data_IF_245287723519
#
_entry.id   IF_245287723519
#
_cell.length_a   1.000
_cell.length_b   1.000
_cell.length_c   1.000
_cell.angle_alpha   90.00
_cell.angle_beta   90.00
_cell.angle_gamma   90.00
#
_symmetry.space_group_name_H-M   'P 1'
#
loop_
_entity.id
_entity.type
_entity.pdbx_description
1 polymer ?
#
# COMPACT_ATOMS: atom_id res chain seq x y z
N UNK A 1 15.82 -12.22 -12.15
CA UNK A 1 15.17 -13.49 -11.84
C UNK A 1 13.94 -13.15 -11.12
N UNK A 2 12.78 -12.80 -11.87
CA UNK A 2 11.44 -12.80 -11.23
C UNK A 2 11.04 -13.81 -10.06
N UNK A 3 11.34 -13.44 -9.13
CA UNK A 3 10.98 -14.81 -8.12
C UNK A 3 9.27 -13.97 -7.75
N UNK A 4 8.65 -14.14 -8.27
CA UNK A 4 7.23 -14.25 -7.78
C UNK A 4 7.13 -14.69 -7.04
N UNK A 5 6.13 -13.87 -5.43
CA UNK A 5 5.70 -13.91 -3.90
C UNK A 5 4.91 -15.26 -4.08
N UNK A 6 5.26 -16.54 -4.56
CA UNK A 6 4.78 -17.59 -4.64
C UNK A 6 4.17 -18.44 -3.11
N UNK A 7 2.88 -18.24 -2.98
CA UNK A 7 2.55 -18.78 -1.36
C UNK A 7 1.79 -17.83 -0.41
N UNK A 8 2.33 -16.46 -0.56
CA UNK A 8 1.89 -15.72 0.53
C UNK A 8 0.28 -15.92 1.21
N UNK A 9 -0.56 -16.44 0.55
CA UNK A 9 -1.62 -16.99 1.49
C UNK A 9 -1.60 -17.72 2.51
N UNK A 10 -0.96 -18.62 2.98
CA UNK A 10 -0.89 -19.33 3.56
C UNK A 10 -0.33 -19.07 4.46
N UNK A 11 0.67 -17.90 4.42
CA UNK A 11 1.32 -17.59 5.47
C UNK A 11 1.45 -17.33 7.10
N UNK A 12 1.18 -17.63 8.12
CA UNK A 12 1.17 -17.02 9.60
C UNK A 12 1.33 -15.35 9.58
N UNK A 13 0.46 -14.66 10.00
CA UNK A 13 1.00 -13.46 10.16
C UNK A 13 2.12 -13.64 11.78
N UNK A 14 3.34 -12.64 11.74
CA UNK A 14 3.91 -12.94 13.11
C UNK A 14 3.80 -11.01 13.07
N UNK A 15 4.36 -11.16 14.22
CA UNK A 15 4.97 -10.09 14.59
C UNK A 15 6.03 -8.87 13.59
N UNK A 16 5.36 -7.37 13.66
CA UNK A 16 6.20 -7.23 12.36
C UNK A 16 6.78 -5.63 12.67
N UNK A 17 7.72 -4.46 12.55
CA UNK A 17 7.95 -3.35 12.69
C UNK A 17 6.78 -2.59 11.53
N UNK A 18 6.31 -1.53 12.54
CA UNK A 18 5.75 -0.91 12.39
C UNK A 18 6.21 0.12 11.32
N UNK A 19 5.29 0.96 10.14
CA UNK A 19 6.21 1.90 9.40
C UNK A 19 5.70 3.17 9.51
N UNK A 20 6.28 4.33 9.61
CA UNK A 20 6.17 5.57 9.97
C UNK A 20 5.37 5.62 8.34
N UNK A 21 4.31 6.07 8.16
CA UNK A 21 3.53 7.16 7.05
C UNK A 21 2.71 7.83 7.24
N UNK A 22 2.19 9.64 6.23
CA UNK A 22 1.74 10.23 6.30
C UNK A 22 0.00 9.93 6.35
N UNK A 23 -0.65 10.29 7.12
CA UNK A 23 -2.31 10.23 7.12
C UNK A 23 -2.69 10.08 5.78
N UNK A 24 -3.69 9.22 5.60
CA UNK A 24 -4.23 8.79 3.87
C UNK A 24 -5.23 9.46 4.69
N UNK A 25 -5.84 10.69 4.08
CA UNK A 25 -7.25 10.93 4.16
C UNK A 25 -7.73 10.36 2.96
N UNK A 26 -8.86 9.29 2.85
CA UNK A 26 -9.64 9.18 1.55
C UNK A 26 -11.03 8.75 1.81
N UNK A 27 -11.77 9.26 1.03
CA UNK A 27 -13.23 8.81 1.05
C UNK A 27 -13.40 6.84 0.66
N UNK A 28 -13.41 6.05 2.00
CA UNK A 28 -13.29 5.00 1.96
C UNK A 28 -14.58 3.94 0.72
N UNK A 29 -15.69 5.02 0.87
CA UNK A 29 -16.83 4.29 -0.20
C UNK A 29 -16.82 4.60 -1.45
N UNK A 30 -15.93 4.63 -2.31
CA UNK A 30 -15.44 5.72 -3.36
C UNK A 30 -14.38 4.06 -4.09
N UNK A 31 -13.91 3.38 -3.14
CA UNK A 31 -12.79 2.24 -3.24
C UNK A 31 -13.08 1.13 -3.88
N UNK A 32 -12.68 0.46 -4.78
CA UNK A 32 -12.87 -1.19 -4.84
C UNK A 32 -12.52 -1.94 -4.14
N UNK A 33 -13.27 -3.29 -3.69
CA UNK A 33 -12.97 -4.27 -2.88
C UNK A 33 -11.41 -4.62 -2.83
N UNK A 34 -10.27 -4.72 -3.91
CA UNK A 34 -8.96 -4.75 -3.78
C UNK A 34 -8.45 -3.35 -3.47
N UNK A 35 -8.67 -2.13 -3.43
CA UNK A 35 -8.27 -0.74 -3.23
C UNK A 35 -8.48 -0.61 -1.71
N UNK A 36 -9.54 -0.92 -1.21
CA UNK A 36 -10.16 -1.21 0.13
C UNK A 36 -9.01 -2.08 0.71
N UNK A 37 -8.70 -3.39 0.02
CA UNK A 37 -8.03 -4.01 0.97
C UNK A 37 -6.50 -3.53 0.93
N UNK A 38 -5.84 -2.84 0.05
CA UNK A 38 -4.98 -1.92 -0.02
C UNK A 38 -4.89 -1.00 1.30
N UNK A 39 -5.58 -0.50 0.93
CA UNK A 39 -5.56 0.49 2.23
C UNK A 39 -6.24 -0.22 3.55
N UNK A 40 -6.86 -0.99 3.96
CA UNK A 40 -6.22 -1.67 5.38
C UNK A 40 -5.22 -2.19 5.59
N UNK A 41 -4.34 -3.11 4.60
CA UNK A 41 -3.47 -3.16 4.82
C UNK A 41 -1.97 -2.59 5.18
N UNK A 42 -2.36 -1.10 4.13
CA UNK A 42 -1.28 -0.03 4.72
C UNK A 42 -1.50 0.52 6.28
N UNK A 43 -2.57 0.51 6.12
CA UNK A 43 -2.97 1.44 7.58
C UNK A 43 -2.81 0.17 8.87
N UNK A 44 -2.74 -1.12 9.02
CA UNK A 44 -2.75 -2.23 9.71
C UNK A 44 -0.90 -1.88 9.93
N UNK A 45 -0.28 -2.26 8.92
CA UNK A 45 1.68 -1.49 8.67
C UNK A 45 1.96 -0.79 9.84
N UNK A 46 0.94 0.15 9.49
CA UNK A 46 1.67 1.91 10.09
C UNK A 46 1.14 1.82 10.96
N UNK A 47 -0.02 1.79 12.01
CA UNK A 47 0.18 1.11 13.25
C UNK A 47 0.29 0.25 13.73
N UNK A 48 1.31 -0.68 13.17
CA UNK A 48 1.49 -2.56 13.82
C UNK A 48 0.71 -3.34 14.56
N UNK A 49 -0.87 -3.03 13.79
CA UNK A 49 -1.92 -3.60 14.35
C UNK A 49 -2.95 -4.40 13.25
N UNK A 50 -2.71 -6.11 13.43
CA UNK A 50 -3.43 -6.58 12.48
C UNK A 50 -4.80 -7.32 12.85
N UNK A 51 -5.48 -6.84 12.11
CA UNK A 51 -7.19 -7.58 12.53
C UNK A 51 -7.30 -8.92 12.29
N UNK A 52 -8.19 -9.93 12.67
CA UNK A 52 -8.20 -11.12 11.98
C UNK A 52 -8.80 -11.07 10.67
N UNK A 53 -9.97 -10.36 10.38
CA UNK A 53 -10.90 -10.22 9.65
C UNK A 53 -9.78 -9.75 8.00
N UNK A 54 -8.67 -9.00 8.35
CA UNK A 54 -7.58 -8.85 7.46
C UNK A 54 -6.94 -10.21 7.03
N UNK A 55 -6.43 -10.63 8.08
CA UNK A 55 -6.00 -12.14 7.89
C UNK A 55 -6.80 -12.76 6.87
N UNK A 56 -7.83 -12.97 6.83
CA UNK A 56 -8.59 -14.07 6.46
C UNK A 56 -9.09 -13.49 4.87
N UNK A 57 -8.81 -12.35 4.24
CA UNK A 57 -9.13 -11.89 3.19
C UNK A 57 -7.66 -12.38 2.04
N UNK A 58 -8.06 -13.34 1.41
CA UNK A 58 -7.10 -13.45 0.29
C UNK A 58 -7.08 -12.76 -0.68
N UNK A 59 -5.61 -12.45 -1.41
CA UNK A 59 -5.33 -11.70 -2.27
C UNK A 59 -5.76 -12.26 -3.74
N UNK A 60 -6.84 -11.34 -4.56
CA UNK A 60 -6.64 -12.01 -6.37
C UNK A 60 -5.65 -12.52 -7.01
N UNK A 61 -5.56 -13.57 -7.75
CA UNK A 61 -4.83 -14.12 -8.72
C UNK A 61 -3.84 -12.94 -9.24
N UNK A 62 -2.39 -13.64 -8.96
CA UNK A 62 -1.33 -12.44 -10.02
C UNK A 62 -1.33 -12.40 -11.48
N UNK A 63 -1.61 -11.00 -11.95
CA UNK A 63 -1.48 -11.34 -12.92
C UNK A 63 -0.88 -10.03 -13.71
N UNK A 64 0.06 -9.91 -14.95
CA UNK A 64 1.31 -9.06 -15.01
C UNK A 64 0.64 -7.53 -15.71
N UNK A 65 -0.69 -7.38 -15.49
CA UNK A 65 -1.03 -6.16 -15.57
C UNK A 65 -1.45 -5.62 -14.38
N UNK A 66 -1.72 -6.23 -13.45
CA UNK A 66 -2.04 -5.82 -11.75
C UNK A 66 -1.19 -5.54 -10.68
N UNK A 67 -0.52 -4.60 -10.97
CA UNK A 67 0.42 -4.49 -9.84
C UNK A 67 -0.05 -4.05 -8.62
N UNK A 68 -1.51 -3.41 -8.15
CA UNK A 68 -2.22 -3.55 -7.21
C UNK A 68 -2.25 -4.47 -6.41
N UNK A 69 -2.65 -6.20 -7.06
CA UNK A 69 -2.31 -7.31 -6.28
C UNK A 69 -1.14 -7.78 -6.11
N UNK A 70 0.24 -7.62 -7.10
CA UNK A 70 1.27 -7.63 -6.47
C UNK A 70 2.02 -7.06 -5.35
N UNK A 71 1.32 -5.53 -4.99
CA UNK A 71 1.98 -4.73 -3.70
C UNK A 71 1.13 -5.48 -2.68
N UNK A 72 0.14 -5.82 -3.01
CA UNK A 72 -0.83 -6.23 -1.57
C UNK A 72 -0.21 -7.61 -1.30
N UNK A 73 -0.13 -8.78 -2.11
CA UNK A 73 1.11 -9.93 -1.69
C UNK A 73 2.52 -9.27 -1.25
N UNK A 74 3.24 -8.45 -1.83
CA UNK A 74 4.46 -8.16 -1.28
C UNK A 74 3.83 -7.60 0.78
N UNK A 75 3.43 -6.51 0.68
CA UNK A 75 3.17 -6.31 1.87
C UNK A 75 2.53 -7.58 3.10
N UNK A 76 1.78 -8.64 2.49
CA UNK A 76 1.62 -9.43 3.13
C UNK A 76 2.50 -10.25 3.78
N UNK A 77 3.39 -10.59 2.49
CA UNK A 77 4.47 -11.40 2.92
C UNK A 77 5.84 -10.63 3.93
N UNK A 78 5.65 -9.35 4.21
CA UNK A 78 6.47 -8.80 4.98
C UNK A 78 5.68 -8.94 6.26
N UNK A 79 4.42 -9.10 6.50
CA UNK A 79 4.04 -9.85 7.61
C UNK A 79 3.69 -10.42 8.29
N UNK A 80 4.29 -11.37 7.06
CA UNK A 80 4.69 -13.12 7.58
C UNK A 80 5.65 -13.36 7.62
N UNK A 81 7.20 -12.63 7.46
CA UNK A 81 8.17 -13.23 7.19
C UNK A 81 9.04 -12.71 8.42
N UNK A 82 9.94 -13.94 9.44
CA UNK A 82 10.62 -13.33 10.47
C UNK A 82 11.75 -12.81 10.20
N UNK A 83 12.45 -13.30 8.63
CA UNK A 83 13.69 -12.71 8.32
C UNK A 83 13.72 -11.94 6.96
N UNK A 84 13.36 -10.75 6.85
CA UNK A 84 13.27 -9.40 6.13
C UNK A 84 14.36 -9.50 5.17
N UNK A 85 14.49 -9.92 3.55
CA UNK A 85 15.50 -9.63 3.27
C UNK A 85 15.89 -8.09 2.47
N UNK A 86 17.06 -7.41 2.84
CA UNK A 86 17.28 -5.94 2.55
C UNK A 86 16.47 -5.21 1.49
N UNK A 87 16.31 -6.49 0.20
CA UNK A 87 15.28 -6.14 -1.06
C UNK A 87 14.16 -5.94 -0.88
N UNK A 88 13.64 -6.45 0.02
CA UNK A 88 12.28 -7.16 0.10
C UNK A 88 11.74 -6.04 1.28
N UNK A 89 12.69 -5.49 2.60
CA UNK A 89 12.14 -4.15 3.07
C UNK A 89 12.44 -2.58 2.45
N UNK A 90 13.62 -2.87 1.05
CA UNK A 90 13.49 -1.88 0.70
C UNK A 90 12.18 -1.89 -0.61
N UNK A 91 11.56 -2.90 -1.05
CA UNK A 91 10.49 -3.10 -2.13
C UNK A 91 9.18 -2.65 -1.03
N UNK A 92 9.27 -3.12 0.14
CA UNK A 92 8.10 -2.93 0.90
C UNK A 92 7.63 -1.06 1.63
N UNK A 93 9.17 -0.76 1.57
CA UNK A 93 9.32 0.71 1.92
C UNK A 93 8.62 1.13 0.60
N UNK A 94 9.34 1.15 -0.37
CA UNK A 94 8.59 1.99 -2.20
C UNK A 94 7.15 1.98 -1.67
N UNK A 95 6.68 0.26 -1.88
CA UNK A 95 5.77 0.14 -1.68
C UNK A 95 4.35 1.21 -1.06
N UNK A 96 4.89 0.93 0.48
CA UNK A 96 3.99 2.11 1.68
C UNK A 96 4.45 3.25 1.17
N UNK A 97 5.62 3.81 1.24
CA UNK A 97 5.52 5.40 1.15
C UNK A 97 5.97 5.74 -0.23
N UNK A 98 5.99 5.27 -1.31
CA UNK A 98 5.61 5.96 -2.60
C UNK A 98 4.22 5.36 -3.72
N UNK A 99 4.35 3.81 -3.49
CA UNK A 99 2.97 3.73 -4.54
C UNK A 99 1.92 3.72 -4.06
N UNK A 100 1.75 3.42 -2.94
CA UNK A 100 0.37 3.21 -2.04
C UNK A 100 -0.10 4.81 -1.37
N UNK A 101 1.05 5.95 -1.45
CA UNK A 101 1.30 7.60 -1.02
C UNK A 101 0.68 7.69 -2.20
N UNK A 102 1.41 8.10 -3.57
CA UNK A 102 0.77 8.53 -4.89
C UNK A 102 -0.97 7.88 -5.31
N UNK A 103 -1.21 6.22 -4.85
CA UNK A 103 -2.08 6.01 -5.81
C UNK A 103 -3.36 6.58 -5.14
N UNK A 104 -3.72 6.53 -3.25
CA UNK A 104 -4.67 7.11 -2.98
C UNK A 104 -4.71 8.86 -3.42
N UNK A 105 -3.49 9.59 -3.02
CA UNK A 105 -3.52 10.93 -3.83
C UNK A 105 -4.42 11.05 -4.91
N UNK A 106 -3.96 10.21 -5.88
CA UNK A 106 -4.80 10.37 -6.93
C UNK A 106 -6.05 9.80 -7.21
N UNK A 107 -6.51 8.74 -6.10
CA UNK A 107 -8.12 8.40 -5.93
C UNK A 107 -8.73 9.83 -5.33
N UNK A 108 -8.35 10.45 -4.11
CA UNK A 108 -8.43 11.24 -3.84
C UNK A 108 -9.63 12.88 -4.84
N UNK A 109 -8.77 12.48 -5.84
CA UNK A 109 -8.70 14.37 -6.38
C UNK A 109 -9.63 13.33 -7.75
N UNK A 110 -10.49 12.88 -8.39
CA UNK A 110 -10.38 11.88 -9.72
C UNK A 110 -10.77 12.83 -11.26
N UNK A 111 -11.83 13.85 -10.51
CA UNK A 111 -11.54 15.59 -11.15
C UNK A 111 -10.88 15.77 -12.50
N UNK A 112 -9.41 15.67 -11.48
CA UNK A 112 -8.07 16.24 -12.66
C UNK A 112 -7.74 15.50 -13.88
N UNK A 113 -8.38 16.06 -14.99
CA UNK A 113 -8.34 15.55 -16.50
C UNK A 113 -7.27 15.74 -17.31
N UNK A 114 -5.86 16.46 -16.34
CA UNK A 114 -4.54 16.29 -17.17
C UNK A 114 -3.26 16.12 -16.53
N UNK A 115 -3.03 15.10 -17.22
CA UNK A 115 -1.88 13.83 -17.02
C UNK A 115 -0.73 14.57 -16.73
N UNK A 116 -0.25 15.62 -16.93
CA UNK A 116 0.70 16.70 -17.11
C UNK A 116 1.19 17.21 -15.85
N UNK A 117 0.17 17.57 -15.37
CA UNK A 117 -0.05 18.64 -13.95
C UNK A 117 -0.26 17.48 -12.63
N UNK A 118 -0.47 15.82 -12.94
CA UNK A 118 -0.94 14.85 -11.52
C UNK A 118 0.39 14.78 -11.07
N UNK A 119 1.38 14.26 -11.76
CA UNK A 119 2.71 14.35 -10.89
C UNK A 119 3.29 15.30 -10.00
N UNK A 120 3.09 16.44 -10.67
CA UNK A 120 4.22 17.82 -10.09
C UNK A 120 3.17 18.26 -8.82
N UNK A 121 1.78 18.13 -9.54
CA UNK A 121 0.72 18.32 -7.95
C UNK A 121 0.55 17.41 -6.82
N UNK A 122 0.72 15.53 -7.46
CA UNK A 122 0.87 14.59 -5.98
C UNK A 122 2.11 14.61 -5.63
N UNK A 123 3.17 14.99 -6.26
CA UNK A 123 4.56 15.33 -5.82
C UNK A 123 4.84 16.36 -5.12
N UNK A 124 4.04 17.42 -5.57
CA UNK A 124 4.26 19.06 -4.67
C UNK A 124 2.99 18.48 -3.17
N UNK A 125 2.13 18.68 -3.37
CA UNK A 125 1.57 18.17 -2.37
C UNK A 125 2.01 16.88 -0.77
N UNK A 126 2.71 15.51 -1.63
CA UNK A 126 3.48 15.36 -0.72
C UNK A 126 4.61 15.69 0.01
N UNK A 127 5.62 16.59 -1.01
CA UNK A 127 6.56 17.72 -0.42
C UNK A 127 6.12 18.77 0.61
N UNK A 128 5.44 19.45 0.36
CA UNK A 128 4.70 20.37 1.02
C UNK A 128 3.79 20.64 1.89
N UNK A 129 2.50 19.56 2.12
CA UNK A 129 1.69 19.67 2.62
C UNK A 129 2.00 19.65 3.92
N UNK A 130 3.05 20.40 4.73
CA UNK A 130 3.10 21.02 6.12
C UNK A 130 2.61 22.23 6.61
N UNK A 131 2.50 22.56 5.30
CA UNK A 131 2.34 24.30 5.85
C UNK A 131 1.23 24.95 5.46
N UNK A 132 -0.25 24.48 5.34
CA UNK A 132 -0.93 24.97 4.96
C UNK A 132 -2.25 24.11 5.80
N UNK A 133 -2.19 24.29 7.05
CA UNK A 133 -3.78 24.20 7.89
C UNK A 133 -3.55 25.97 8.06
N UNK A 134 -5.02 26.48 7.83
CA UNK A 134 -5.74 27.89 7.89
C UNK A 134 -6.99 27.23 7.40
#
# INVERSE_FOLDING_TARGET
>A
MDEQPTNCEKLPIINFEAIELDEVHINETDLSKDQQYLLNIVKAIQTGQWTPDLAERVPGPLSHSRWLTCAIQYLRLFISETSLTGELKMLVNYIMKKYASVWFAIKRYPSVKCGYNHRKIAFYNLKYRNEFIC
#
